data_IF_642490747106
#
_entry.id   IF_642490747106
#
_cell.length_a   1.000
_cell.length_b   1.000
_cell.length_c   1.000
_cell.angle_alpha   90.00
_cell.angle_beta   90.00
_cell.angle_gamma   90.00
#
_symmetry.space_group_name_H-M   'P 1'
#
loop_
_entity.id
_entity.type
_entity.pdbx_description
1 polymer ?
#
# COMPACT_ATOMS: atom_id res chain seq x y z
N UNK A 1 -6.74 -14.83 -3.81
CA UNK A 1 -7.01 -13.37 -2.61
C UNK A 1 -7.66 -12.68 -3.15
N UNK A 2 -8.40 -11.52 -2.20
CA UNK A 2 -8.52 -10.46 -2.69
C UNK A 2 -7.64 -9.16 -2.03
N UNK A 3 -7.06 -8.77 -2.73
CA UNK A 3 -6.28 -7.69 -2.30
C UNK A 3 -6.80 -5.87 -2.20
N UNK A 4 -6.87 -5.07 -1.47
CA UNK A 4 -6.68 -3.47 -1.96
C UNK A 4 -5.68 -2.95 -1.53
N UNK A 5 -4.88 -2.51 -2.76
CA UNK A 5 -4.36 -1.30 -3.04
C UNK A 5 -4.87 0.02 -3.13
N UNK A 6 -4.10 0.88 -2.65
CA UNK A 6 -4.58 2.18 -1.86
C UNK A 6 -3.37 2.98 -2.48
N UNK A 7 -3.51 4.28 -3.06
CA UNK A 7 -2.16 5.30 -3.21
C UNK A 7 -2.67 5.94 -2.88
N UNK A 8 -1.71 6.73 -2.21
CA UNK A 8 -1.94 8.35 -1.50
C UNK A 8 -0.42 9.39 -2.19
N UNK A 9 -0.80 10.55 -1.70
CA UNK A 9 -0.54 11.70 -2.20
C UNK A 9 1.21 11.97 -1.68
N UNK A 10 1.58 10.85 -1.53
CA UNK A 10 3.32 10.81 -1.54
C UNK A 10 3.98 10.61 -2.54
N UNK A 11 5.09 10.67 -2.73
CA UNK A 11 6.19 10.87 -3.91
C UNK A 11 6.98 9.42 -4.04
N UNK A 12 6.61 8.84 -4.71
CA UNK A 12 7.03 7.16 -5.21
C UNK A 12 5.88 6.30 -6.04
N UNK A 13 5.40 7.12 -6.50
CA UNK A 13 4.73 5.76 -7.39
C UNK A 13 5.22 4.85 -8.27
N UNK A 14 6.40 4.88 -8.06
CA UNK A 14 7.21 3.53 -9.10
C UNK A 14 6.74 2.54 -8.21
N UNK A 15 6.50 2.57 -6.44
CA UNK A 15 6.67 1.49 -5.22
C UNK A 15 4.87 0.67 -5.50
N UNK A 16 4.27 1.53 -6.13
CA UNK A 16 2.33 1.68 -6.32
C UNK A 16 2.60 0.73 -7.83
N UNK A 17 3.05 0.90 -8.70
CA UNK A 17 3.31 0.67 -9.99
C UNK A 17 3.92 -0.84 -10.14
N UNK A 18 5.07 -1.03 -9.43
CA UNK A 18 5.58 -2.29 -8.94
C UNK A 18 5.05 -3.24 -8.39
N UNK A 19 4.41 -2.75 -7.03
CA UNK A 19 3.34 -3.58 -6.28
C UNK A 19 2.31 -4.34 -7.28
N UNK A 20 1.39 -3.49 -7.70
CA UNK A 20 0.09 -3.87 -9.19
C UNK A 20 1.11 -5.04 -9.84
N UNK A 21 2.22 -4.96 -10.39
CA UNK A 21 2.65 -5.72 -11.31
C UNK A 21 2.63 -7.18 -10.80
N UNK A 22 3.89 -7.37 -9.64
CA UNK A 22 4.20 -7.97 -8.95
C UNK A 22 2.43 -8.74 -8.63
N UNK A 23 1.51 -7.97 -8.11
CA UNK A 23 0.34 -8.70 -7.39
C UNK A 23 -0.39 -9.18 -9.22
N UNK A 24 -0.10 -8.85 -9.78
CA UNK A 24 -0.90 -9.07 -11.03
C UNK A 24 -0.57 -11.05 -11.81
N UNK A 25 1.00 -10.80 -10.87
CA UNK A 25 1.86 -11.77 -11.48
C UNK A 25 1.37 -13.08 -10.70
N UNK A 26 1.36 -12.65 -9.48
CA UNK A 26 1.22 -13.78 -8.65
C UNK A 26 -0.44 -14.73 -8.66
N UNK A 27 -0.46 -15.87 -8.79
CA UNK A 27 -1.71 -17.11 -8.99
C UNK A 27 -2.64 -16.88 -7.91
N UNK A 28 -2.24 -16.39 -6.39
CA UNK A 28 -3.12 -16.53 -5.48
C UNK A 28 -3.73 -15.58 -5.42
N UNK A 29 -3.57 -14.26 -6.18
CA UNK A 29 -4.27 -13.28 -6.80
C UNK A 29 -5.64 -13.12 -7.62
N UNK A 30 -6.77 -12.78 -7.20
CA UNK A 30 -8.32 -13.15 -8.14
C UNK A 30 -8.35 -11.76 -8.42
N UNK A 31 -8.37 -10.71 -7.22
CA UNK A 31 -8.95 -9.37 -7.24
C UNK A 31 -8.02 -8.44 -6.67
N UNK A 32 -7.50 -6.99 -7.78
CA UNK A 32 -7.02 -6.35 -6.88
C UNK A 32 -8.59 -4.83 -6.82
N UNK A 33 -8.71 -4.47 -5.95
CA UNK A 33 -9.49 -2.85 -5.43
C UNK A 33 -8.49 -1.85 -5.28
N UNK A 34 -8.49 -1.50 -6.33
CA UNK A 34 -7.38 -0.03 -6.49
C UNK A 34 -8.33 1.50 -6.34
N UNK A 35 -7.21 2.16 -5.32
CA UNK A 35 -8.27 3.42 -4.80
C UNK A 35 -7.08 4.41 -4.54
N UNK A 36 -7.45 5.46 -5.94
CA UNK A 36 -6.09 6.50 -6.40
C UNK A 36 -6.91 7.62 -5.66
N UNK A 37 -6.10 8.38 -4.23
CA UNK A 37 -6.65 9.46 -3.78
C UNK A 37 -6.30 10.35 -4.77
N UNK A 38 -7.09 11.40 -5.11
CA UNK A 38 -7.36 13.21 -6.01
C UNK A 38 -5.61 13.59 -5.70
N UNK A 39 -4.90 13.80 -4.91
CA UNK A 39 -3.76 14.37 -4.84
C UNK A 39 -3.12 12.87 -5.42
N UNK A 40 -2.40 11.48 -5.37
CA UNK A 40 -1.75 10.76 -5.60
C UNK A 40 -1.76 10.69 -7.19
N UNK A 41 -3.59 10.80 -7.77
CA UNK A 41 -3.30 10.92 -9.29
C UNK A 41 -2.47 12.19 -9.93
N UNK A 42 -2.28 13.24 -9.16
CA UNK A 42 -1.13 14.60 -9.62
C UNK A 42 0.35 14.33 -9.46
N UNK A 43 0.27 13.60 -8.37
CA UNK A 43 1.65 12.58 -7.78
C UNK A 43 2.47 11.48 -9.04
N UNK A 44 1.45 10.53 -9.44
CA UNK A 44 1.28 10.15 -10.54
C UNK A 44 1.80 10.85 -11.31
N UNK A 45 0.76 11.63 -11.83
CA UNK A 45 0.64 12.86 -13.46
C UNK A 45 2.69 13.16 -13.54
N UNK A 46 2.96 14.05 -12.13
CA UNK A 46 4.03 14.28 -11.87
C UNK A 46 5.41 13.56 -12.47
N UNK A 47 4.91 12.36 -11.41
CA UNK A 47 6.39 11.62 -11.49
C UNK A 47 6.80 10.52 -13.42
N UNK A 48 5.10 10.73 -14.12
CA UNK A 48 5.26 10.15 -15.47
C UNK A 48 5.24 8.60 -14.99
N UNK A 49 4.27 8.22 -13.59
CA UNK A 49 4.25 6.64 -13.41
C UNK A 49 2.55 6.77 -14.51
N UNK A 50 2.67 5.51 -14.97
CA UNK A 50 1.48 5.07 -15.33
C UNK A 50 0.84 3.89 -14.68
N UNK A 51 -0.38 3.33 -13.93
CA UNK A 51 -0.33 2.37 -13.84
C UNK A 51 -0.64 1.14 -14.37
N UNK A 52 -0.46 -0.27 -14.64
CA UNK A 52 -0.77 -1.08 -15.28
C UNK A 52 -2.55 -1.42 -15.15
N UNK A 53 -2.86 -2.22 -16.34
CA UNK A 53 -4.43 -2.12 -16.74
C UNK A 53 -4.66 -3.76 -16.70
N UNK A 54 -5.64 -4.32 -16.14
CA UNK A 54 -5.90 -5.76 -15.74
C UNK A 54 -7.53 -5.91 -15.60
N UNK A 55 -7.99 -6.98 -16.17
CA UNK A 55 -9.40 -7.15 -15.56
C UNK A 55 -9.12 -7.84 -14.20
N UNK A 56 -8.26 -8.32 -13.23
CA UNK A 56 -8.22 -8.23 -12.31
C UNK A 56 -8.52 -6.76 -11.24
N UNK A 57 -8.24 -5.80 -11.91
CA UNK A 57 -7.87 -4.61 -10.97
C UNK A 57 -9.83 -3.81 -11.10
N UNK A 58 -10.02 -3.80 -9.97
CA UNK A 58 -11.44 -2.60 -10.02
C UNK A 58 -10.80 -1.81 -9.48
N UNK A 59 -11.17 -0.61 -10.06
CA UNK A 59 -11.17 0.59 -9.72
C UNK A 59 -11.99 1.61 -8.84
N UNK A 60 -11.97 2.19 -7.94
CA UNK A 60 -12.84 2.65 -7.38
C UNK A 60 -12.77 4.26 -6.70
N UNK A 61 -13.67 4.79 -7.07
CA UNK A 61 -13.60 5.93 -6.92
C UNK A 61 -12.69 6.22 -4.68
N UNK A 62 -12.29 7.30 -4.38
CA UNK A 62 -11.70 7.28 -2.82
C UNK A 62 -13.04 8.25 -2.39
N UNK A 63 -13.95 8.86 -2.95
CA UNK A 63 -15.22 9.09 -2.20
C UNK A 63 -16.72 8.31 -2.06
N UNK A 64 -16.36 7.30 -3.11
CA UNK A 64 -17.45 6.55 -3.05
C UNK A 64 -17.14 5.22 -1.59
N UNK A 65 -18.29 6.31 -0.70
CA UNK A 65 -18.31 5.47 0.62
C UNK A 65 -19.26 4.03 0.63
N UNK A 66 -19.62 3.97 -0.47
CA UNK A 66 -20.55 2.96 -0.23
C UNK A 66 -20.38 2.21 -1.20
N UNK A 67 -18.88 2.07 -2.14
CA UNK A 67 -18.29 0.79 -2.60
C UNK A 67 -18.00 -0.46 -1.37
N UNK A 68 -17.63 -1.58 -1.72
CA UNK A 68 -17.60 -2.75 -0.88
C UNK A 68 -16.54 -2.82 -0.38
N UNK A 69 -15.40 -2.18 -0.58
CA UNK A 69 -14.15 -2.05 0.57
C UNK A 69 -14.40 -1.58 1.72
N UNK A 70 -15.78 -0.67 1.34
CA UNK A 70 -16.15 0.05 3.03
C UNK A 70 -16.70 -0.96 3.83
N UNK A 71 -16.79 -2.25 3.12
CA UNK A 71 -17.50 -3.13 4.46
C UNK A 71 -16.90 -4.62 4.72
N UNK A 72 -16.73 -4.61 5.75
CA UNK A 72 -15.99 -6.08 6.54
C UNK A 72 -16.52 -7.39 5.84
N UNK A 73 -18.06 -7.71 5.28
CA UNK A 73 -18.64 -8.31 4.33
C UNK A 73 -18.22 -8.47 3.23
N UNK A 74 -17.36 -7.59 2.42
CA UNK A 74 -17.15 -7.47 1.36
C UNK A 74 -15.23 -8.87 1.19
N UNK A 75 -15.21 -9.35 2.55
CA UNK A 75 -14.00 -10.22 2.55
C UNK A 75 -13.12 -10.23 2.00
N UNK A 76 -12.07 -8.64 1.99
CA UNK A 76 -10.96 -8.84 1.00
C UNK A 76 -9.82 -9.10 2.19
N UNK A 77 -8.62 -9.80 2.08
CA UNK A 77 -8.14 -10.23 2.60
C UNK A 77 -6.64 -9.15 3.12
N UNK A 78 -6.49 -8.36 2.37
CA UNK A 78 -5.45 -7.79 2.75
C UNK A 78 -5.67 -6.46 1.91
N UNK A 79 -5.15 -5.29 2.52
CA UNK A 79 -5.01 -3.63 2.32
C UNK A 79 -3.41 -3.52 2.38
N UNK A 80 -2.57 -2.86 0.98
CA UNK A 80 -1.71 -2.19 0.68
C UNK A 80 -2.03 -0.83 0.77
N UNK A 81 -1.40 0.18 1.56
CA UNK A 81 -1.30 2.07 0.87
C UNK A 81 0.02 1.68 0.48
N UNK A 82 0.34 1.98 -0.75
CA UNK A 82 1.70 2.48 -1.65
C UNK A 82 2.13 3.12 -2.40
N UNK A 83 2.71 4.58 -2.10
CA UNK A 83 2.85 4.82 -0.79
C UNK A 83 1.80 5.27 -0.01
N UNK A 84 2.33 5.54 1.16
CA UNK A 84 1.41 5.81 2.70
C UNK A 84 2.35 7.42 2.82
N UNK A 85 0.99 8.48 2.69
CA UNK A 85 1.51 9.79 3.03
C UNK A 85 0.95 9.62 4.83
N UNK A 86 1.68 10.72 5.19
CA UNK A 86 1.70 11.00 6.77
C UNK A 86 0.54 11.41 7.10
N UNK A 87 0.01 12.25 5.96
CA UNK A 87 -1.87 12.60 6.16
C UNK A 87 -2.49 11.47 6.25
N UNK A 88 -2.25 10.34 5.55
CA UNK A 88 -3.24 9.37 5.69
C UNK A 88 -2.80 8.57 6.61
N UNK A 89 -1.93 8.20 6.91
CA UNK A 89 -1.11 7.66 8.38
C UNK A 89 -1.76 8.57 9.36
N UNK A 90 -1.89 9.60 9.27
CA UNK A 90 -2.17 10.29 10.57
C UNK A 90 -3.89 9.94 11.06
N UNK A 91 -4.86 10.04 9.53
CA UNK A 91 -6.12 9.98 9.75
C UNK A 91 -6.57 8.71 10.13
N UNK A 92 -5.99 7.16 10.01
CA UNK A 92 -6.19 6.19 9.94
C UNK A 92 -5.62 5.94 11.29
N UNK A 93 -4.29 6.69 11.89
CA UNK A 93 -4.61 6.28 13.24
C UNK A 93 -5.36 6.90 14.27
N UNK A 94 -5.93 7.98 13.65
CA UNK A 94 -7.04 8.01 14.25
C UNK A 94 -8.20 8.36 14.21
N UNK A 95 -8.41 7.11 13.79
CA UNK A 95 -9.59 6.48 13.79
C UNK A 95 -10.85 7.27 12.65
N UNK A 96 -9.79 8.38 11.88
CA UNK A 96 -10.94 9.10 10.77
C UNK A 96 -11.08 8.59 9.83
N UNK A 97 -12.16 8.48 9.76
CA UNK A 97 -12.57 7.87 7.83
C UNK A 97 -13.30 8.78 7.13
N UNK A 98 -12.54 9.49 6.76
CA UNK A 98 -13.24 10.89 5.59
C UNK A 98 -13.33 10.75 4.40
N UNK A 99 -12.38 9.22 3.70
CA UNK A 99 -12.67 8.99 2.30
C UNK A 99 -12.42 7.12 2.54
N UNK A 100 -12.52 6.85 1.03
CA UNK A 100 -12.81 5.31 1.12
C UNK A 100 -11.81 4.44 1.43
N UNK A 101 -10.14 4.54 1.32
CA UNK A 101 -8.77 5.03 1.60
C UNK A 101 -8.64 4.64 3.46
N UNK A 102 -9.35 5.58 4.34
CA UNK A 102 -9.14 5.42 5.33
C UNK A 102 -10.09 4.49 5.76
N UNK A 103 -11.57 4.41 5.49
CA UNK A 103 -12.36 3.45 5.92
C UNK A 103 -12.25 2.01 5.82
N UNK A 104 -11.40 1.82 4.31
CA UNK A 104 -10.77 0.08 3.98
C UNK A 104 -9.79 -0.11 5.03
N UNK A 105 -9.29 1.07 5.17
CA UNK A 105 -8.13 0.50 6.25
C UNK A 105 -9.19 0.44 7.96
N UNK A 106 -9.58 1.35 8.19
CA UNK A 106 -10.20 0.94 9.39
C UNK A 106 -11.26 -0.79 9.35
N UNK A 107 -11.83 -0.56 8.46
CA UNK A 107 -12.20 -1.97 8.06
C UNK A 107 -11.41 -3.18 8.26
N UNK A 108 -9.84 -3.20 7.51
CA UNK A 108 -9.00 -4.15 7.99
C UNK A 108 -8.50 -4.18 9.60
N UNK A 109 -8.15 -3.28 9.74
CA UNK A 109 -8.17 -3.23 11.58
C UNK A 109 -8.89 -3.92 12.46
N UNK A 110 -10.08 -3.37 12.35
CA UNK A 110 -11.41 -3.72 13.06
C UNK A 110 -11.68 -5.19 12.94
N UNK A 111 -11.50 -5.89 11.38
CA UNK A 111 -12.02 -7.15 10.76
C UNK A 111 -10.83 -8.12 10.96
N UNK A 112 -9.13 -7.52 11.76
CA UNK A 112 -8.42 -7.73 12.09
C UNK A 112 -7.81 -8.68 11.04
N UNK A 113 -7.76 -7.86 10.07
CA UNK A 113 -6.92 -8.06 8.91
C UNK A 113 -5.96 -7.78 8.37
N UNK A 114 -5.12 -7.99 7.62
CA UNK A 114 -3.83 -7.51 7.27
C UNK A 114 -3.82 -6.02 6.78
N UNK A 115 -3.38 -4.88 7.35
CA UNK A 115 -3.02 -3.71 7.00
C UNK A 115 -1.66 -3.35 6.66
N UNK A 116 -0.91 -3.52 5.51
CA UNK A 116 0.80 -2.38 5.13
C UNK A 116 0.16 -1.20 4.38
N UNK A 117 0.81 -0.05 5.64
CA UNK A 117 1.33 0.72 5.29
C UNK A 117 2.94 1.26 4.72
N UNK A 118 2.81 1.37 3.55
CA UNK A 118 4.00 1.42 2.97
C UNK A 118 4.39 2.86 2.77
N UNK A 119 4.84 3.53 4.08
CA UNK A 119 5.35 5.06 4.84
C UNK A 119 6.45 5.81 3.60
N UNK A 120 6.16 6.79 3.23
CA UNK A 120 7.24 7.50 2.54
C UNK A 120 7.34 8.71 3.05
N UNK A 121 7.73 9.32 3.55
CA UNK A 121 8.49 10.78 4.35
C UNK A 121 10.00 10.87 4.94
N UNK A 122 10.01 12.20 4.80
CA UNK A 122 11.71 12.12 5.19
C UNK A 122 11.72 14.21 5.75
N UNK A 123 12.23 14.88 6.56
CA UNK A 123 12.42 14.02 8.02
C UNK A 123 10.86 13.30 8.46
N UNK A 124 11.15 12.53 9.58
CA UNK A 124 10.25 12.21 10.62
C UNK A 124 9.54 13.72 11.59
N UNK A 125 8.63 13.93 11.84
CA UNK A 125 8.27 14.40 13.32
C UNK A 125 7.64 13.86 14.17
N UNK A 126 7.58 13.68 15.19
CA UNK A 126 7.08 12.99 16.65
C UNK A 126 5.83 12.81 16.19
N UNK A 127 5.60 13.85 15.67
CA UNK A 127 3.55 12.99 15.27
C UNK A 127 3.70 11.87 14.05
N UNK A 128 4.28 11.91 13.95
CA UNK A 128 4.70 10.98 12.73
C UNK A 128 4.76 9.76 13.24
N UNK A 129 5.78 10.12 14.07
CA UNK A 129 6.41 8.48 15.01
C UNK A 129 5.20 8.03 15.87
N UNK A 130 4.42 8.83 16.47
CA UNK A 130 3.16 8.54 17.40
C UNK A 130 2.24 7.63 16.52
N UNK A 131 1.85 8.50 15.57
CA UNK A 131 0.56 7.80 14.84
C UNK A 131 1.28 6.39 14.02
N UNK A 132 2.52 6.36 13.58
CA UNK A 132 3.30 4.93 13.20
C UNK A 132 2.97 4.30 14.68
N UNK A 133 3.66 4.22 15.63
CA UNK A 133 3.24 3.38 16.72
C UNK A 133 2.01 3.08 16.75
N UNK A 134 1.02 3.75 17.21
CA UNK A 134 -0.42 3.66 17.03
C UNK A 134 -1.31 2.65 16.25
N UNK A 135 -0.54 2.55 14.93
CA UNK A 135 -0.75 2.05 13.57
C UNK A 135 -0.32 0.87 14.31
N UNK A 136 0.87 0.64 14.50
CA UNK A 136 1.89 -0.71 14.88
C UNK A 136 1.18 -1.66 16.09
N UNK A 137 0.94 -0.76 17.12
CA UNK A 137 -0.33 -1.27 18.40
C UNK A 137 -1.93 -1.97 17.74
N UNK A 138 -1.83 -1.38 16.84
CA UNK A 138 -3.60 -1.60 16.52
C UNK A 138 -3.14 -3.09 15.26
N UNK A 139 -2.05 -3.53 15.00
CA UNK A 139 -1.97 -4.41 14.20
C UNK A 139 -1.78 -4.29 12.75
N UNK A 140 -1.24 -3.01 12.15
CA UNK A 140 -0.75 -2.56 11.07
C UNK A 140 0.70 -2.99 10.99
N UNK A 141 1.13 -3.33 9.87
CA UNK A 141 2.47 -3.24 9.34
C UNK A 141 2.96 -2.19 8.80
N UNK A 142 4.16 -1.56 9.97
CA UNK A 142 4.47 0.00 9.23
C UNK A 142 5.55 -0.39 8.56
N UNK A 143 5.60 -0.40 7.07
CA UNK A 143 7.09 -0.80 6.22
C UNK A 143 7.36 0.56 5.61
N UNK A 144 8.57 1.16 6.17
CA UNK A 144 9.20 2.02 5.46
C UNK A 144 9.30 2.22 3.56
N UNK A 145 9.14 3.11 3.43
CA UNK A 145 9.61 2.90 1.55
C UNK A 145 11.21 3.34 1.53
N UNK A 146 12.35 2.38 2.08
CA UNK A 146 13.64 2.49 2.16
C UNK A 146 14.38 0.96 1.41
N UNK A 147 14.69 1.53 -0.10
CA UNK A 147 15.39 -0.15 -0.81
C UNK A 147 16.70 -0.48 0.26
N UNK A 148 16.95 -1.58 0.06
CA UNK A 148 17.87 -2.57 0.50
C UNK A 148 18.69 -2.56 -1.00
N UNK A 149 20.33 -2.21 -0.67
CA UNK A 149 21.26 -2.48 -1.01
C UNK A 149 22.10 -3.90 -1.70
N UNK A 150 22.04 -4.98 -0.70
CA UNK A 150 22.16 -5.86 -0.47
C UNK A 150 22.44 -7.12 -1.68
N UNK A 151 21.08 -6.56 -3.34
CA UNK A 151 21.25 -7.26 -4.15
C UNK A 151 22.22 -6.17 -4.95
N UNK A 152 22.98 -5.24 -4.73
CA UNK A 152 23.50 -4.47 -5.85
C UNK A 152 22.29 -4.39 -6.86
N UNK A 153 21.73 -3.28 -6.93
CA UNK A 153 20.42 -2.31 -7.57
C UNK A 153 20.99 -1.43 -8.53
N UNK A 154 21.13 -1.81 -9.75
CA UNK A 154 21.71 -0.70 -10.92
C UNK A 154 21.00 0.08 -11.30
N UNK A 155 20.03 0.15 -10.64
CA UNK A 155 18.55 1.09 -11.43
C UNK A 155 17.34 1.50 -10.17
N UNK A 156 16.96 2.33 -10.71
CA UNK A 156 15.50 2.50 -9.45
C UNK A 156 14.62 1.92 -9.27
N UNK A 157 14.22 1.30 -10.49
CA UNK A 157 13.57 0.21 -10.79
C UNK A 157 13.78 -0.83 -9.46
N UNK A 158 15.11 -1.67 -10.19
CA UNK A 158 15.40 -2.71 -9.52
C UNK A 158 15.67 -2.01 -7.66
N UNK A 159 16.18 -0.82 -7.04
CA UNK A 159 15.79 -0.50 -6.06
C UNK A 159 14.36 -0.46 -5.27
N UNK A 160 13.62 -0.11 -5.61
CA UNK A 160 12.32 -0.24 -5.30
C UNK A 160 11.75 -1.31 -5.44
N UNK A 161 11.96 -2.41 -6.38
CA UNK A 161 11.59 -3.91 -6.43
C UNK A 161 12.00 -4.37 -5.12
N UNK A 162 13.47 -3.78 -4.05
CA UNK A 162 13.47 -4.49 -2.92
C UNK A 162 12.52 -4.27 -1.53
N UNK A 163 11.90 -2.95 -1.72
CA UNK A 163 10.91 -2.62 -0.78
C UNK A 163 9.45 -3.55 -1.58
N UNK A 164 9.33 -3.67 -2.46
CA UNK A 164 7.66 -4.34 -3.37
C UNK A 164 7.95 -5.77 -2.99
N UNK A 165 9.42 -6.37 -2.94
CA UNK A 165 9.28 -7.86 -2.68
C UNK A 165 9.38 -7.86 -1.09
N UNK A 166 9.47 -7.09 -0.27
CA UNK A 166 9.16 -7.10 1.39
C UNK A 166 7.63 -6.71 1.45
N UNK A 167 7.10 -6.00 0.61
CA UNK A 167 4.95 -6.06 0.55
C UNK A 167 4.57 -7.13 0.37
N UNK A 168 5.30 -7.96 -0.75
CA UNK A 168 4.60 -9.54 -1.18
C UNK A 168 4.95 -10.01 -0.58
N UNK A 169 5.81 -10.57 0.03
CA UNK A 169 6.19 -11.58 1.19
C UNK A 169 5.67 -11.33 2.39
N UNK A 170 5.65 -10.32 3.15
CA UNK A 170 4.25 -9.44 4.10
C UNK A 170 2.58 -10.29 3.66
N UNK A 171 2.35 -10.13 2.39
CA UNK A 171 0.71 -10.65 2.27
C UNK A 171 1.39 -12.56 2.37
N UNK A 172 2.01 -12.95 2.50
CA UNK A 172 2.07 -14.48 1.85
C UNK A 172 2.11 -14.90 0.82
N UNK A 173 2.67 -14.06 -0.45
CA UNK A 173 2.33 -14.44 -1.53
C UNK A 173 3.95 -14.94 -1.99
N UNK A 174 3.69 -16.19 -2.80
CA UNK A 174 5.08 -16.54 -2.71
C UNK A 174 5.70 -16.30 -4.53
N UNK A 175 6.95 -15.32 -4.09
CA UNK A 175 7.54 -14.48 -5.27
C UNK A 175 8.44 -14.48 -5.38
N UNK A 176 9.51 -14.59 -6.49
CA UNK A 176 10.67 -14.19 -5.81
C UNK A 176 11.34 -13.23 -5.40
N UNK A 177 12.38 -13.67 -4.68
CA UNK A 177 12.59 -12.03 -3.80
C UNK A 177 14.18 -12.81 -3.42
N UNK A 178 15.18 -11.54 -3.27
CA UNK A 178 16.59 -11.61 -2.51
C UNK A 178 16.78 -12.49 -1.11
N UNK A 179 17.19 -13.19 -1.07
CA UNK A 179 17.76 -14.18 0.28
C UNK A 179 18.76 -13.53 0.78
N UNK A 180 18.97 -13.76 2.06
CA UNK A 180 19.89 -13.08 2.50
C UNK A 180 20.83 -14.62 3.10
N UNK A 181 21.81 -14.99 1.82
CA UNK A 181 22.54 -15.88 2.75
C UNK A 181 23.60 -16.75 3.40
N UNK A 182 23.59 -14.89 4.20
CA UNK A 182 25.54 -14.93 5.49
C UNK A 182 26.38 -14.23 4.39
#
# INVERSE_FOLDING_TARGET
MKIIVAITGASGGVYARLCLEQLLQAKEVEQIALIVSNTAHKVLEFEGVELPQSDKIVCYNNDDMFASVASGSAAYDAMVVVPASMGSVGRIASGVSLSLIERAADVMLKERRKLIGVVRETPYSLIHLRNMTTLTEAGAIILPASPSFYSHPQTITEAALTVVERIVAHLGINAPHYEWKG
#
